data_IF_501145558447
#
_entry.id   IF_501145558447
#
_cell.length_a   1.000
_cell.length_b   1.000
_cell.length_c   1.000
_cell.angle_alpha   90.00
_cell.angle_beta   90.00
_cell.angle_gamma   90.00
#
_symmetry.space_group_name_H-M   'P 1'
#
loop_
_entity.id
_entity.type
_entity.pdbx_description
1 polymer ?
#
# COMPACT_ATOMS: atom_id res chain seq x y z
N UNK A 1 -31.31 18.36 -2.44
CA UNK A 1 -30.22 17.91 -1.17
C UNK A 1 -28.78 17.78 -1.60
N UNK A 2 -28.26 18.54 -1.36
CA UNK A 2 -26.74 18.82 -1.70
C UNK A 2 -26.28 17.22 -1.49
N UNK A 3 -25.43 17.06 -2.42
CA UNK A 3 -24.53 15.99 -2.43
C UNK A 3 -23.58 15.57 -1.22
N UNK A 4 -23.65 14.71 -0.64
CA UNK A 4 -22.71 13.97 0.44
C UNK A 4 -21.63 13.30 0.09
N UNK A 5 -20.24 13.44 0.50
CA UNK A 5 -19.14 12.06 0.33
C UNK A 5 -18.62 11.79 1.90
N UNK A 6 -18.23 10.79 1.84
CA UNK A 6 -18.01 9.97 3.09
C UNK A 6 -16.43 9.48 2.68
N UNK A 7 -15.71 9.17 3.94
CA UNK A 7 -13.85 8.74 4.05
C UNK A 7 -14.48 7.39 4.53
N UNK A 8 -14.12 6.04 3.64
CA UNK A 8 -14.17 4.81 4.27
C UNK A 8 -12.98 4.16 4.27
N UNK A 9 -12.63 3.23 5.19
CA UNK A 9 -11.22 2.23 4.92
C UNK A 9 -12.12 0.82 4.20
N UNK A 10 -11.18 0.71 2.99
CA UNK A 10 -11.23 -0.69 2.60
C UNK A 10 -10.90 -2.09 3.64
N UNK A 11 -11.79 -3.35 3.61
CA UNK A 11 -11.35 -3.73 4.65
C UNK A 11 -10.41 -5.14 4.28
N UNK A 12 -10.00 -5.12 2.84
CA UNK A 12 -9.00 -5.90 2.15
C UNK A 12 -8.04 -5.53 2.34
N UNK A 13 -7.64 -4.26 1.53
CA UNK A 13 -6.47 -3.63 1.57
C UNK A 13 -5.84 -2.38 2.45
N UNK A 14 -7.24 -1.85 3.33
CA UNK A 14 -6.59 -0.98 4.43
C UNK A 14 -6.68 0.38 3.96
N UNK A 15 -6.82 0.81 2.33
CA UNK A 15 -6.72 2.03 2.01
C UNK A 15 -7.54 2.78 2.24
N UNK A 16 -7.52 4.08 2.51
CA UNK A 16 -8.80 4.73 2.85
C UNK A 16 -9.28 5.59 1.51
N UNK A 17 -10.34 6.13 1.40
CA UNK A 17 -11.06 6.27 -0.06
C UNK A 17 -12.67 7.27 0.22
N UNK A 18 -12.27 7.85 -1.07
CA UNK A 18 -13.44 8.89 -0.86
C UNK A 18 -15.02 8.09 -1.60
N UNK A 19 -16.30 8.12 -1.16
CA UNK A 19 -17.50 7.56 -1.34
C UNK A 19 -18.44 8.12 -1.77
N UNK A 20 -19.40 8.63 -2.55
CA UNK A 20 -20.44 8.84 -2.67
C UNK A 20 -21.50 8.10 -1.80
N UNK A 21 -22.60 9.26 -0.84
CA UNK A 21 -23.16 8.70 0.07
C UNK A 21 -24.18 8.38 -0.89
N UNK A 22 -24.22 7.17 -0.81
CA UNK A 22 -25.38 6.36 -1.04
C UNK A 22 -26.86 5.33 -0.47
N UNK A 23 -28.34 5.68 -0.64
CA UNK A 23 -28.56 5.05 0.03
C UNK A 23 -28.65 3.06 0.25
N UNK A 24 -27.93 2.55 -0.22
CA UNK A 24 -27.17 1.33 -0.84
C UNK A 24 -26.00 1.08 0.96
N UNK A 25 -25.91 0.31 1.65
CA UNK A 25 -24.80 0.07 2.46
C UNK A 25 -23.31 -0.80 1.53
N UNK A 26 -23.28 -0.84 0.54
CA UNK A 26 -22.50 -1.33 -0.19
C UNK A 26 -21.44 -0.73 -0.85
N UNK A 27 -20.34 -0.88 -1.13
CA UNK A 27 -19.61 -0.24 -1.93
C UNK A 27 -18.42 -1.09 -2.57
N UNK A 28 -17.85 -0.05 -3.35
CA UNK A 28 -16.15 -1.10 -4.42
C UNK A 28 -15.18 -0.52 -4.16
N UNK A 29 -14.00 -1.28 -3.25
CA UNK A 29 -12.58 -0.78 -3.25
C UNK A 29 -12.50 -0.23 -4.85
N UNK A 30 -11.66 1.25 -5.36
CA UNK A 30 -11.22 1.09 -6.36
C UNK A 30 -10.27 0.82 -6.45
N UNK A 31 -9.29 0.22 -5.78
CA UNK A 31 -7.77 -0.06 -5.94
C UNK A 31 -7.97 -2.16 -5.66
N UNK A 32 -8.51 -2.39 -4.98
CA UNK A 32 -8.47 -4.19 -5.32
C UNK A 32 -9.63 -4.48 -5.54
N UNK A 33 -10.85 -3.29 -5.93
CA UNK A 33 -12.02 -4.18 -6.48
C UNK A 33 -12.80 -5.03 -5.60
N UNK A 34 -12.49 -5.36 -4.44
CA UNK A 34 -13.28 -5.91 -3.37
C UNK A 34 -14.47 -5.16 -3.10
N UNK A 35 -16.13 -6.00 -3.10
CA UNK A 35 -17.24 -5.45 -2.87
C UNK A 35 -17.39 -5.75 -1.26
N UNK A 36 -17.87 -4.65 -0.75
CA UNK A 36 -17.91 -4.94 0.60
C UNK A 36 -19.18 -3.63 1.20
N UNK A 37 -19.36 -4.22 2.72
CA UNK A 37 -20.55 -3.93 3.38
C UNK A 37 -20.09 -2.17 3.69
N UNK A 38 -20.56 -1.28 4.34
CA UNK A 38 -19.99 -0.31 4.61
C UNK A 38 -19.60 -0.55 6.16
N UNK A 39 -18.77 0.04 6.47
CA UNK A 39 -18.42 -0.18 7.24
C UNK A 39 -18.08 1.47 8.47
N UNK A 40 -17.30 1.34 9.45
CA UNK A 40 -17.02 3.18 10.05
C UNK A 40 -16.56 3.83 8.62
N UNK A 41 -17.56 4.88 8.91
CA UNK A 41 -17.14 5.80 8.47
C UNK A 41 -16.27 6.97 9.15
N UNK A 42 -14.98 7.68 8.29
CA UNK A 42 -14.07 8.20 9.03
C UNK A 42 -14.17 10.01 9.29
N UNK A 43 -15.21 10.30 8.02
CA UNK A 43 -15.66 11.68 8.18
C UNK A 43 -16.48 11.20 7.31
N UNK A 44 -17.22 12.74 6.90
CA UNK A 44 -18.20 13.05 6.28
C UNK A 44 -18.31 14.38 5.67
N UNK A 45 -18.67 15.01 5.02
CA UNK A 45 -18.60 16.20 4.36
C UNK A 45 -19.96 16.75 3.11
N UNK A 46 -19.93 17.60 2.80
CA UNK A 46 -20.93 18.23 1.81
C UNK A 46 -19.42 18.38 0.55
N UNK A 47 -18.44 18.80 1.05
CA UNK A 47 -17.27 19.22 -0.14
C UNK A 47 -16.46 18.25 -0.26
N UNK A 48 -15.93 17.48 -1.36
CA UNK A 48 -15.52 16.33 -1.77
C UNK A 48 -13.77 16.51 -1.62
N UNK A 49 -13.52 17.88 -1.56
CA UNK A 49 -12.56 18.41 -1.42
C UNK A 49 -11.53 18.18 -0.41
N UNK A 50 -12.60 18.40 1.13
CA UNK A 50 -12.22 18.10 2.47
C UNK A 50 -12.03 16.55 2.70
N UNK A 51 -13.26 15.74 1.98
CA UNK A 51 -12.74 14.03 2.14
C UNK A 51 -11.47 14.08 1.54
N UNK A 52 -11.46 14.21 -0.08
CA UNK A 52 -10.11 13.98 -0.84
C UNK A 52 -8.30 14.71 0.34
N UNK A 53 -8.74 15.50 0.78
CA UNK A 53 -7.61 15.92 1.79
C UNK A 53 -7.38 14.88 2.99
N UNK A 54 -8.88 14.69 3.68
CA UNK A 54 -8.56 13.69 4.90
C UNK A 54 -8.34 12.36 4.30
N UNK A 55 -8.64 12.04 3.29
CA UNK A 55 -8.24 11.05 2.25
C UNK A 55 -6.67 10.66 2.30
N UNK A 56 -6.10 11.53 2.00
CA UNK A 56 -4.28 12.11 1.67
C UNK A 56 -3.95 11.96 3.32
N UNK A 57 -4.23 12.49 3.83
CA UNK A 57 -3.85 12.23 5.74
C UNK A 57 -3.80 10.71 6.07
N UNK A 58 -4.76 10.39 5.73
CA UNK A 58 -5.11 8.89 6.59
C UNK A 58 -4.10 8.03 6.04
N UNK A 59 -3.96 7.95 4.69
CA UNK A 59 -2.80 6.97 3.55
C UNK A 59 -1.58 7.69 4.01
N UNK A 60 -1.71 8.71 3.90
CA UNK A 60 -0.02 9.03 4.86
C UNK A 60 0.42 8.42 5.65
N UNK A 61 0.02 8.39 6.85
CA UNK A 61 -0.46 8.16 8.12
C UNK A 61 -0.19 6.36 8.46
N UNK A 62 -0.97 6.16 7.44
CA UNK A 62 -0.69 4.59 7.00
C UNK A 62 0.19 3.41 6.05
N UNK A 63 0.70 4.87 5.41
CA UNK A 63 2.17 4.22 4.98
C UNK A 63 3.38 4.23 5.81
N UNK A 64 3.25 5.51 6.44
CA UNK A 64 4.45 5.54 7.80
C UNK A 64 4.68 4.34 8.47
N UNK A 65 2.99 3.88 9.02
CA UNK A 65 2.94 3.06 9.89
C UNK A 65 3.84 1.91 8.94
N UNK A 66 2.88 1.30 8.13
CA UNK A 66 3.50 -0.16 7.43
C UNK A 66 5.00 0.29 7.19
N UNK A 67 5.37 1.40 6.82
CA UNK A 67 7.08 1.35 6.63
C UNK A 67 7.70 0.99 7.91
N UNK A 68 7.73 1.58 9.05
CA UNK A 68 7.86 1.39 10.50
C UNK A 68 7.68 0.21 10.65
N UNK A 69 7.27 -0.99 10.31
CA UNK A 69 6.77 -1.72 10.46
C UNK A 69 7.69 -3.30 9.96
N UNK A 70 7.65 -2.62 8.45
CA UNK A 70 9.10 -3.29 7.56
C UNK A 70 10.14 -2.95 8.28
N UNK A 71 10.45 -2.36 7.95
CA UNK A 71 11.86 -1.63 9.02
C UNK A 71 12.08 -2.86 10.55
N UNK A 72 11.34 -2.51 11.35
CA UNK A 72 11.28 -3.39 12.15
C UNK A 72 11.76 -5.08 11.60
N UNK A 73 10.57 -5.69 11.18
CA UNK A 73 10.38 -6.84 10.84
C UNK A 73 11.89 -7.24 9.93
N UNK A 74 12.26 -6.03 9.32
CA UNK A 74 14.06 -6.35 8.85
C UNK A 74 14.89 -6.51 9.61
N UNK A 75 14.91 -5.76 10.97
CA UNK A 75 15.60 -5.84 12.03
C UNK A 75 15.66 -6.90 12.61
N UNK A 76 14.50 -7.24 13.08
CA UNK A 76 14.19 -9.12 13.54
C UNK A 76 14.78 -10.09 12.92
N UNK A 77 14.53 -9.91 11.73
CA UNK A 77 14.72 -11.40 10.63
C UNK A 77 16.25 -11.53 10.56
N UNK A 78 17.23 -10.20 10.80
CA UNK A 78 18.56 -10.30 11.18
C UNK A 78 19.02 -10.69 12.36
N UNK A 79 18.90 -11.00 13.40
CA UNK A 79 18.68 -11.19 14.42
C UNK A 79 18.41 -13.10 14.95
N UNK A 80 17.64 -13.74 13.84
CA UNK A 80 17.45 -15.02 13.70
C UNK A 80 19.09 -15.63 13.77
N UNK A 81 19.77 -16.48 14.86
CA UNK A 81 20.80 -17.15 14.76
C UNK A 81 21.03 -18.12 13.52
N UNK A 82 21.78 -18.05 12.34
CA UNK A 82 22.46 -18.15 11.46
C UNK A 82 22.61 -20.00 11.86
N UNK A 83 21.85 -20.56 11.40
CA UNK A 83 22.04 -21.95 11.51
C UNK A 83 23.21 -22.21 10.67
N UNK A 84 24.25 -22.45 10.92
CA UNK A 84 25.83 -23.19 10.14
C UNK A 84 25.79 -24.14 9.32
N UNK A 85 25.12 -24.25 8.31
CA UNK A 85 24.73 -24.79 7.04
C UNK A 85 25.51 -24.03 5.78
N UNK A 86 27.15 -24.13 5.74
CA UNK A 86 27.74 -23.57 4.47
C UNK A 86 26.79 -24.02 3.36
N UNK A 87 26.44 -22.51 2.59
CA UNK A 87 26.07 -23.14 1.16
C UNK A 87 27.12 -23.50 0.42
N UNK A 88 27.44 -25.02 0.12
CA UNK A 88 27.94 -25.36 -0.71
C UNK A 88 27.58 -24.36 -1.99
N UNK A 89 29.03 -23.91 -2.44
CA UNK A 89 28.95 -23.46 -4.20
C UNK A 89 27.87 -23.79 -5.28
N UNK A 90 26.74 -23.20 -4.87
CA UNK A 90 25.75 -23.33 -6.07
C UNK A 90 26.04 -22.40 -7.16
N UNK A 91 26.49 -22.86 -8.32
CA UNK A 91 26.79 -22.34 -9.64
C UNK A 91 26.29 -20.63 -9.66
N UNK A 92 26.55 -19.56 -9.74
CA UNK A 92 26.16 -18.34 -9.84
C UNK A 92 25.24 -18.78 -11.41
N UNK A 93 23.87 -18.78 -10.75
CA UNK A 93 22.55 -18.89 -11.93
C UNK A 93 22.35 -17.35 -11.92
N UNK A 94 23.02 -16.25 -13.40
CA UNK A 94 22.54 -15.03 -13.34
C UNK A 94 20.83 -15.11 -13.75
N UNK A 95 20.06 -14.08 -12.57
CA UNK A 95 19.23 -13.88 -12.39
C UNK A 95 18.59 -13.34 -13.82
N UNK A 96 17.51 -14.13 -14.28
CA UNK A 96 16.79 -13.59 -15.84
C UNK A 96 16.14 -12.61 -16.11
N UNK A 97 16.42 -11.31 -15.18
CA UNK A 97 16.66 -10.26 -15.42
C UNK A 97 17.79 -9.47 -15.88
N UNK A 98 18.68 -9.93 -15.68
CA UNK A 98 20.31 -9.39 -15.85
C UNK A 98 20.28 -9.46 -17.62
N UNK A 99 19.57 -10.12 -18.28
CA UNK A 99 19.34 -9.85 -19.81
C UNK A 99 18.51 -8.15 -19.99
N UNK A 100 18.21 -7.66 -19.06
CA UNK A 100 17.22 -6.35 -19.26
C UNK A 100 17.78 -5.04 -18.63
N UNK A 101 19.10 -5.89 -18.20
CA UNK A 101 19.55 -4.05 -17.57
C UNK A 101 21.05 -3.76 -18.70
N UNK A 102 20.35 -2.87 -19.62
CA UNK A 102 21.06 -2.51 -20.50
C UNK A 102 22.66 -1.74 -19.54
N UNK A 103 24.02 -1.96 -19.67
CA UNK A 103 25.41 -1.72 -19.41
C UNK A 103 25.06 -0.14 -19.79
N UNK A 104 25.85 0.14 -18.42
CA UNK A 104 26.04 1.45 -18.50
C UNK A 104 26.65 2.42 -19.57
N UNK A 105 26.22 3.32 -20.26
CA UNK A 105 26.65 3.88 -21.25
C UNK A 105 28.04 4.61 -20.83
N UNK A 106 29.23 4.02 -20.93
CA UNK A 106 30.55 4.28 -21.31
C UNK A 106 30.64 5.23 -22.32
N UNK A 107 29.87 6.67 -22.21
CA UNK A 107 29.98 7.92 -23.73
C UNK A 107 29.71 8.55 -23.07
N UNK A 108 30.23 9.69 -22.16
CA UNK A 108 29.93 11.38 -22.39
C UNK A 108 31.52 11.16 -22.12
N UNK A 109 32.13 11.82 -23.35
CA UNK A 109 33.38 13.05 -23.09
C UNK A 109 32.86 14.11 -23.54
#
# INVERSE_FOLDING_TARGET
MPQEFRVLQCAHCSLYQVDIVKKANKWECKICRQKQFLGKEFFRDFNASACRTKVQQLNLERGQKQEAQDELRLLKAQEEPTCSGKPERTQERKSKWADYVDEPNAQER
#
